data_IF_390792654346
#
_entry.id   IF_390792654346
#
_cell.length_a   1.000
_cell.length_b   1.000
_cell.length_c   1.000
_cell.angle_alpha   90.00
_cell.angle_beta   90.00
_cell.angle_gamma   90.00
#
_symmetry.space_group_name_H-M   'P 1'
#
loop_
_entity.id
_entity.type
_entity.pdbx_description
1 polymer ?
#
# COMPACT_ATOMS: atom_id res chain seq x y z
N UNK A 1 -13.71 13.24 -3.03
CA UNK A 1 -13.68 12.39 -4.21
C UNK A 1 -14.70 11.19 -4.08
N UNK A 2 -15.00 10.34 -5.01
CA UNK A 2 -15.97 8.73 -4.94
C UNK A 2 -14.93 7.87 -4.19
N UNK A 3 -16.18 6.49 -4.19
CA UNK A 3 -15.08 5.44 -3.37
C UNK A 3 -13.98 5.33 -4.49
N UNK A 4 -14.20 4.98 -5.54
CA UNK A 4 -13.09 4.77 -6.55
C UNK A 4 -12.03 5.44 -6.74
N UNK A 5 -12.12 6.79 -6.51
CA UNK A 5 -11.18 7.77 -6.49
C UNK A 5 -10.23 7.03 -4.65
N UNK A 6 -10.93 7.48 -4.00
CA UNK A 6 -10.03 7.09 -2.74
C UNK A 6 -9.12 5.38 -2.68
N UNK A 7 -9.89 4.09 -3.25
CA UNK A 7 -8.73 2.97 -3.65
C UNK A 7 -8.33 3.49 -4.64
N UNK A 8 -8.05 4.64 -5.81
CA UNK A 8 -6.73 4.49 -6.90
C UNK A 8 -5.76 5.08 -5.51
N UNK A 9 -5.78 6.42 -5.44
CA UNK A 9 -4.98 7.23 -4.33
C UNK A 9 -4.07 6.43 -3.67
N UNK A 10 -4.87 5.23 -2.69
CA UNK A 10 -4.63 4.46 -2.26
C UNK A 10 -3.59 3.27 -3.07
N UNK A 11 -3.96 2.63 -3.88
CA UNK A 11 -3.21 1.37 -4.60
C UNK A 11 -1.77 2.56 -5.45
N UNK A 12 -2.36 3.48 -5.69
CA UNK A 12 -1.00 4.05 -6.21
C UNK A 12 0.44 4.64 -5.25
N UNK A 13 -0.16 4.57 -3.84
CA UNK A 13 0.48 5.64 -2.60
C UNK A 13 1.59 4.27 -1.88
N UNK A 14 0.61 3.24 -2.03
CA UNK A 14 1.05 2.22 -1.25
C UNK A 14 2.21 1.46 -2.55
N UNK A 15 1.93 1.34 -3.66
CA UNK A 15 2.86 0.79 -4.98
C UNK A 15 4.07 1.69 -4.52
N UNK A 16 4.02 2.85 -4.95
CA UNK A 16 4.95 3.70 -4.77
C UNK A 16 5.92 3.70 -3.40
N UNK A 17 5.36 3.74 -2.38
CA UNK A 17 5.77 3.34 -0.84
C UNK A 17 7.05 2.36 -0.87
N UNK A 18 6.04 0.72 -1.72
CA UNK A 18 6.62 -0.01 -1.18
C UNK A 18 7.83 -0.41 -2.27
N UNK A 19 7.50 0.18 -3.25
CA UNK A 19 9.31 0.48 -4.05
C UNK A 19 10.86 1.11 -3.62
N UNK A 20 10.57 1.44 -2.78
CA UNK A 20 11.73 2.16 -2.23
C UNK A 20 11.99 1.86 -0.55
N UNK A 21 11.14 1.18 0.45
CA UNK A 21 11.11 0.88 1.89
C UNK A 21 10.13 -0.18 1.76
N UNK A 22 10.89 -1.27 3.13
CA UNK A 22 9.83 -1.97 3.23
C UNK A 22 8.82 -2.39 3.50
N UNK A 23 7.91 -3.22 3.19
CA UNK A 23 6.40 -3.02 3.19
C UNK A 23 5.88 -3.18 4.93
N UNK A 24 6.27 -3.17 5.48
CA UNK A 24 5.81 -3.57 7.15
C UNK A 24 6.15 -2.05 7.53
N UNK A 25 6.86 -1.19 7.12
CA UNK A 25 7.23 0.19 7.59
C UNK A 25 6.08 1.28 6.46
N UNK A 26 5.78 0.18 5.58
CA UNK A 26 5.03 1.46 4.48
C UNK A 26 3.85 1.53 5.15
N UNK A 27 3.17 -0.34 5.53
CA UNK A 27 1.88 -0.13 6.23
C UNK A 27 1.67 0.60 7.56
N UNK A 28 2.49 0.54 8.75
CA UNK A 28 2.78 1.29 9.82
C UNK A 28 2.53 2.85 9.80
N UNK A 29 3.27 3.15 8.58
CA UNK A 29 2.96 4.94 8.59
C UNK A 29 1.69 5.00 7.45
N UNK A 30 1.21 4.52 6.64
CA UNK A 30 0.65 5.08 5.33
C UNK A 30 -0.72 4.59 5.90
N UNK A 31 -0.90 3.14 6.73
CA UNK A 31 -2.19 2.74 7.21
C UNK A 31 -3.27 4.19 7.95
N UNK A 32 -2.42 4.38 9.45
CA UNK A 32 -3.12 5.17 10.07
C UNK A 32 -3.35 6.72 9.16
N UNK A 33 -3.04 6.75 8.40
CA UNK A 33 -2.82 7.92 7.58
C UNK A 33 -4.72 8.11 6.60
N UNK A 34 -4.47 6.81 6.22
CA UNK A 34 -5.59 6.52 5.43
C UNK A 34 -7.15 5.71 6.03
N UNK A 35 -6.40 5.45 7.25
CA UNK A 35 -7.77 5.14 7.74
C UNK A 35 -9.11 5.62 8.38
N UNK A 36 -8.98 7.31 8.22
CA UNK A 36 -9.93 8.50 8.24
C UNK A 36 -10.65 8.69 7.07
N UNK A 37 -9.90 8.21 6.37
CA UNK A 37 -10.62 8.62 5.13
C UNK A 37 -11.19 7.56 4.09
N UNK A 38 -10.75 6.42 4.74
CA UNK A 38 -11.64 4.97 4.27
C UNK A 38 -13.27 4.85 5.23
N UNK A 39 -12.91 5.33 6.44
CA UNK A 39 -13.93 5.35 7.26
C UNK A 39 -15.01 6.60 6.68
N UNK A 40 -14.54 7.67 6.27
CA UNK A 40 -15.79 8.97 5.80
C UNK A 40 -16.29 7.48 4.29
N UNK A 41 -15.67 7.44 4.10
CA UNK A 41 -16.06 6.55 2.07
C UNK A 41 -17.10 5.35 2.70
N UNK A 42 -17.11 5.12 3.63
CA UNK A 42 -17.94 3.94 3.97
C UNK A 42 -17.33 2.67 3.38
N UNK A 43 -15.90 2.84 3.00
CA UNK A 43 -15.38 1.30 2.64
C UNK A 43 -15.17 0.64 3.14
N UNK A 44 -15.30 -0.46 2.76
CA UNK A 44 -15.04 -2.02 3.47
C UNK A 44 -13.47 -1.98 4.11
N UNK A 45 -13.68 -2.14 5.19
CA UNK A 45 -11.65 -2.01 5.59
C UNK A 45 -11.46 -3.54 5.43
N UNK A 46 -12.01 -4.96 4.95
CA UNK A 46 -11.22 -5.79 4.34
C UNK A 46 -10.88 -5.87 3.23
N UNK A 47 -12.01 -5.03 2.28
CA UNK A 47 -11.40 -5.25 0.97
C UNK A 47 -10.51 -3.90 0.86
N UNK A 48 -10.03 -2.71 1.58
CA UNK A 48 -8.91 -1.92 1.49
C UNK A 48 -7.77 -2.35 2.17
N UNK A 49 -7.99 -3.50 3.04
CA UNK A 49 -6.72 -4.16 3.54
C UNK A 49 -6.37 -5.07 2.28
N UNK A 50 -7.06 -6.10 1.56
CA UNK A 50 -6.74 -6.77 0.52
C UNK A 50 -5.93 -6.23 -0.70
N UNK A 51 -6.70 -5.15 -0.69
CA UNK A 51 -6.09 -4.22 -2.24
C UNK A 51 -5.02 -3.42 -1.76
N UNK A 52 -4.41 -3.32 -0.38
CA UNK A 52 -3.22 -2.65 0.13
C UNK A 52 -2.13 -3.63 0.41
N UNK A 53 -2.48 -4.81 0.75
CA UNK A 53 -1.41 -6.18 0.57
C UNK A 53 -1.20 -6.38 -0.57
N UNK A 54 -1.90 -6.63 -1.60
CA UNK A 54 -1.62 -6.77 -3.23
C UNK A 54 -0.66 -5.81 -3.66
N UNK A 55 -0.94 -4.47 -3.20
CA UNK A 55 -0.27 -3.42 -4.40
C UNK A 55 1.14 -3.41 -2.90
N UNK A 56 1.40 -3.60 -1.77
CA UNK A 56 2.59 -3.60 -1.14
C UNK A 56 3.62 -5.00 -1.25
N UNK A 57 2.70 -6.35 -2.10
CA UNK A 57 3.72 -7.49 -2.21
C UNK A 57 4.37 -6.95 -3.98
N UNK A 58 3.42 -6.26 -4.88
CA UNK A 58 3.79 -6.31 -6.29
C UNK A 58 4.86 -5.30 -5.88
N UNK A 59 4.66 -3.86 -5.50
CA UNK A 59 5.68 -2.61 -5.09
C UNK A 59 6.70 -3.12 -4.46
N UNK A 60 6.99 -4.15 -3.85
CA UNK A 60 7.90 -4.68 -3.31
C UNK A 60 8.96 -5.72 -3.98
N UNK A 61 8.28 -6.31 -4.79
CA UNK A 61 8.92 -6.90 -5.91
C UNK A 61 9.28 -6.54 -7.03
N UNK A 62 8.66 -5.19 -7.80
CA UNK A 62 9.23 -3.95 -8.73
C UNK A 62 10.11 -3.13 -8.45
N UNK A 63 11.15 -3.02 -9.75
CA UNK A 63 12.39 -2.01 -9.56
C UNK A 63 11.73 -0.59 -9.61
N UNK A 64 12.52 0.14 -8.44
CA UNK A 64 13.53 0.97 -8.69
C UNK A 64 14.90 0.08 -7.27
N UNK A 65 14.37 0.09 -6.22
CA UNK A 65 15.00 -0.61 -4.84
C UNK A 65 14.77 -2.08 -4.51
N UNK A 66 13.10 -2.04 -5.11
CA UNK A 66 12.82 -4.15 -4.75
C UNK A 66 13.03 -4.74 -3.25
N UNK A 67 13.16 -3.98 -2.19
CA UNK A 67 13.39 -4.57 -0.87
C UNK A 67 13.71 -6.42 -1.11
N UNK A 68 12.44 -6.48 -1.04
CA UNK A 68 12.73 -8.53 -0.99
C UNK A 68 13.36 -8.72 -2.30
N UNK A 69 14.16 -8.21 -3.41
CA UNK A 69 15.16 -8.79 -3.86
C UNK A 69 16.24 -8.31 -3.57
N UNK A 70 16.89 -7.61 -2.73
CA UNK A 70 17.88 -7.81 -1.65
C UNK A 70 17.86 -8.50 -0.19
N UNK A 71 16.72 -8.72 -0.21
CA UNK A 71 16.37 -9.70 1.10
C UNK A 71 16.71 -11.48 0.51
N UNK A 72 16.77 -11.80 -0.96
CA UNK A 72 16.57 -12.75 -1.68
C UNK A 72 18.04 -13.53 -1.61
N UNK A 73 19.26 -12.13 -1.76
CA UNK A 73 20.14 -12.29 -2.06
C UNK A 73 21.33 -12.42 -1.02
N UNK A 74 20.50 -11.93 0.12
CA UNK A 74 21.45 -11.67 1.50
C UNK A 74 21.39 -13.03 2.18
#
# INVERSE_FOLDING_TARGET
>A
MGPYGVLFTISIAFFIGCMFVDPIVVILVLVPIFAPVVQATGLDPVLVGTIITLQVAIGSATPPFGCDIFTAIA
#
